data_IF_766459789772
#
_entry.id   IF_766459789772
#
_cell.length_a   1.000
_cell.length_b   1.000
_cell.length_c   1.000
_cell.angle_alpha   90.00
_cell.angle_beta   90.00
_cell.angle_gamma   90.00
#
_symmetry.space_group_name_H-M   'P 1'
#
loop_
_entity.id
_entity.type
_entity.pdbx_description
1 polymer ?
#
# COMPACT_ATOMS: atom_id res chain seq x y z
N UNK A 1 -35.41 -17.90 12.93
CA UNK A 1 -34.57 -17.99 14.16
C UNK A 1 -34.77 -19.60 15.00
N UNK A 2 -33.43 -20.34 13.92
CA UNK A 2 -32.65 -21.67 14.43
C UNK A 2 -31.70 -21.57 14.71
N UNK A 3 -30.96 -20.99 15.18
CA UNK A 3 -29.74 -20.42 15.88
C UNK A 3 -29.44 -20.41 16.83
N UNK A 4 -29.38 -21.73 17.88
CA UNK A 4 -29.03 -20.89 19.01
C UNK A 4 -27.67 -19.99 19.30
N UNK A 5 -27.37 -19.36 18.80
CA UNK A 5 -26.44 -18.61 18.86
C UNK A 5 -26.76 -16.66 19.18
N UNK A 6 -26.03 -16.18 19.93
CA UNK A 6 -26.23 -14.45 20.27
C UNK A 6 -26.23 -13.54 18.92
N UNK A 7 -26.96 -12.65 18.53
CA UNK A 7 -26.64 -11.77 17.12
C UNK A 7 -25.38 -11.53 17.38
N UNK A 8 -24.65 -11.76 15.99
CA UNK A 8 -23.26 -11.25 15.24
C UNK A 8 -22.67 -12.24 15.98
N UNK A 9 -22.56 -13.26 15.99
CA UNK A 9 -21.71 -13.59 16.10
C UNK A 9 -20.90 -15.01 14.90
N UNK A 10 -19.88 -15.06 14.67
CA UNK A 10 -19.39 -15.69 13.86
C UNK A 10 -20.24 -16.80 12.64
N UNK A 11 -20.61 -17.73 13.90
CA UNK A 11 -21.37 -18.23 13.64
C UNK A 11 -22.71 -17.90 12.88
N UNK A 12 -23.39 -16.94 13.51
CA UNK A 12 -24.53 -16.69 12.91
C UNK A 12 -24.55 -15.66 11.17
N UNK A 13 -23.18 -15.20 11.34
CA UNK A 13 -23.07 -14.30 10.30
C UNK A 13 -22.70 -15.46 9.12
N UNK A 14 -21.74 -16.60 9.09
CA UNK A 14 -22.10 -17.85 8.43
C UNK A 14 -23.26 -18.56 8.06
N UNK A 15 -23.80 -18.70 8.55
CA UNK A 15 -25.33 -18.99 8.21
C UNK A 15 -26.51 -17.94 7.61
N UNK A 16 -26.21 -16.84 8.18
CA UNK A 16 -26.93 -15.96 6.97
C UNK A 16 -26.41 -16.01 5.92
N UNK A 17 -25.13 -15.97 5.54
CA UNK A 17 -24.37 -15.73 4.32
C UNK A 17 -24.77 -16.91 3.28
N UNK A 18 -24.59 -18.11 4.29
CA UNK A 18 -25.01 -18.97 3.49
C UNK A 18 -26.17 -19.46 2.65
N UNK A 19 -27.68 -18.89 3.73
CA UNK A 19 -28.88 -18.68 3.18
C UNK A 19 -28.82 -17.77 1.86
N UNK A 20 -28.52 -16.73 2.09
CA UNK A 20 -28.34 -15.73 0.81
C UNK A 20 -27.34 -15.70 -0.34
N UNK A 21 -26.73 -16.44 -0.29
CA UNK A 21 -25.53 -16.72 -1.58
C UNK A 21 -26.09 -18.37 -2.23
N UNK A 22 -26.70 -18.97 -1.38
CA UNK A 22 -27.21 -20.20 -1.95
C UNK A 22 -29.07 -19.21 -2.90
N UNK A 23 -29.46 -17.95 -2.08
CA UNK A 23 -30.77 -17.58 -2.89
C UNK A 23 -30.25 -17.17 -4.23
N UNK A 24 -29.30 -15.73 -3.87
CA UNK A 24 -28.33 -15.61 -4.74
C UNK A 24 -28.01 -16.46 -6.19
N UNK A 25 -27.45 -17.96 -5.75
CA UNK A 25 -27.24 -19.08 -7.24
C UNK A 25 -28.84 -18.92 -7.39
N UNK A 26 -29.40 -19.20 -6.89
CA UNK A 26 -30.74 -20.09 -7.36
C UNK A 26 -31.72 -19.07 -8.54
N UNK A 27 -31.56 -17.96 -7.89
CA UNK A 27 -32.67 -16.55 -8.83
C UNK A 27 -31.76 -15.94 -9.43
N UNK A 28 -30.38 -16.28 -9.37
CA UNK A 28 -29.58 -15.66 -10.78
C UNK A 28 -29.71 -13.84 -10.08
N UNK A 29 -29.27 -13.28 -8.92
CA UNK A 29 -29.29 -12.00 -8.73
C UNK A 29 -27.49 -11.69 -7.98
N UNK A 30 -27.58 -10.60 -8.23
CA UNK A 30 -26.26 -10.37 -7.77
C UNK A 30 -26.14 -10.00 -6.09
N UNK A 31 -24.87 -10.32 -5.07
CA UNK A 31 -25.03 -10.07 -3.35
C UNK A 31 -24.21 -9.82 -3.73
N UNK A 32 -23.77 -8.51 -3.04
CA UNK A 32 -22.83 -7.57 -2.07
C UNK A 32 -22.99 -7.57 -0.74
N UNK A 33 -22.05 -8.18 0.08
CA UNK A 33 -21.72 -8.50 1.59
C UNK A 33 -20.81 -7.41 1.81
N UNK A 34 -21.18 -6.04 2.54
CA UNK A 34 -20.33 -5.66 3.29
C UNK A 34 -20.09 -5.78 4.59
N UNK A 35 -18.68 -5.73 5.28
CA UNK A 35 -18.07 -6.31 6.29
C UNK A 35 -17.07 -4.76 6.71
N UNK A 36 -17.31 -4.93 7.88
CA UNK A 36 -15.85 -4.03 8.55
C UNK A 36 -14.91 -4.81 8.81
N UNK A 37 -13.44 -4.31 8.49
CA UNK A 37 -12.51 -4.66 9.72
C UNK A 37 -12.31 -3.55 10.50
N UNK A 38 -12.23 -4.52 11.48
CA UNK A 38 -11.74 -4.07 13.18
C UNK A 38 -10.17 -3.61 12.88
N UNK A 39 -9.98 -2.68 14.01
CA UNK A 39 -8.66 -2.07 13.86
C UNK A 39 -7.18 -2.44 14.41
N UNK A 40 -7.45 -4.22 14.54
CA UNK A 40 -6.81 -5.07 15.27
C UNK A 40 -6.49 -6.23 14.03
N UNK A 41 -6.86 -5.80 12.47
CA UNK A 41 -7.05 -7.02 11.47
C UNK A 41 -7.33 -8.04 12.09
N UNK A 42 -7.72 -8.21 12.84
CA UNK A 42 -8.78 -9.64 13.33
C UNK A 42 -10.54 -9.59 13.15
N UNK A 43 -10.98 -10.15 11.88
CA UNK A 43 -12.17 -9.76 11.96
C UNK A 43 -12.99 -11.17 12.02
N UNK A 44 -13.92 -11.30 12.86
CA UNK A 44 -14.20 -12.88 13.28
C UNK A 44 -15.26 -12.86 12.46
N UNK A 45 -15.64 -11.49 11.59
CA UNK A 45 -16.95 -12.17 10.76
C UNK A 45 -16.48 -12.32 9.19
N UNK A 46 -15.69 -11.25 8.60
CA UNK A 46 -15.65 -11.19 6.65
C UNK A 46 -14.35 -12.35 6.73
N UNK A 47 -13.95 -12.87 7.87
CA UNK A 47 -12.62 -13.49 6.93
C UNK A 47 -13.36 -15.27 6.76
N UNK A 48 -14.10 -15.52 7.41
CA UNK A 48 -14.94 -16.77 7.44
C UNK A 48 -16.00 -17.00 5.96
N UNK A 49 -16.31 -15.46 5.24
CA UNK A 49 -17.14 -15.31 4.71
C UNK A 49 -16.00 -14.98 3.24
N UNK A 50 -14.85 -14.96 3.34
CA UNK A 50 -13.96 -15.04 2.24
C UNK A 50 -13.73 -16.32 1.55
N UNK A 51 -13.76 -17.22 2.40
CA UNK A 51 -14.04 -18.49 1.26
C UNK A 51 -15.65 -19.39 0.84
N UNK A 52 -16.61 -18.38 1.34
CA UNK A 52 -18.17 -18.60 0.94
C UNK A 52 -18.11 -17.91 -0.41
N UNK A 53 -17.34 -16.90 -0.48
CA UNK A 53 -18.14 -15.68 -2.02
C UNK A 53 -16.95 -15.85 -3.14
N UNK A 54 -17.23 -15.59 -4.28
CA UNK A 54 -16.80 -16.07 -5.44
C UNK A 54 -15.83 -14.93 -5.42
N UNK A 55 -15.71 -13.69 -4.89
CA UNK A 55 -15.10 -12.31 -5.03
C UNK A 55 -15.01 -11.53 -3.92
N UNK A 56 -13.92 -11.03 -3.23
CA UNK A 56 -13.74 -10.68 -2.25
C UNK A 56 -12.75 -8.93 -2.57
N UNK A 57 -13.27 -7.80 -2.05
CA UNK A 57 -12.66 -6.52 -2.43
C UNK A 57 -12.58 -6.30 -0.63
N UNK A 58 -11.18 -5.81 -1.02
CA UNK A 58 -10.81 -4.86 0.17
C UNK A 58 -10.77 -3.17 -0.24
N UNK A 59 -11.53 -2.30 0.40
CA UNK A 59 -11.02 -1.01 0.53
C UNK A 59 -10.02 -0.33 1.92
N UNK A 60 -9.22 -0.05 0.93
CA UNK A 60 -7.98 0.29 2.13
C UNK A 60 -7.71 2.01 1.69
N UNK A 61 -7.98 2.45 2.91
CA UNK A 61 -7.72 3.97 3.13
C UNK A 61 -7.47 4.24 4.40
N UNK A 62 -5.92 5.38 4.45
CA UNK A 62 -5.85 6.11 5.99
C UNK A 62 -6.67 7.37 6.13
N UNK A 63 -6.84 7.14 7.59
CA UNK A 63 -7.61 8.43 8.32
C UNK A 63 -6.41 9.65 8.14
N UNK A 64 -7.23 11.12 7.06
CA UNK A 64 -5.92 12.23 6.66
C UNK A 64 -6.31 11.99 5.20
N UNK A 65 -6.09 10.88 4.43
CA UNK A 65 -5.49 10.43 2.70
C UNK A 65 -7.07 10.87 2.22
N UNK A 66 -6.86 11.70 1.20
CA UNK A 66 -7.62 11.48 0.31
C UNK A 66 -8.60 10.53 -0.48
N UNK A 67 -7.05 9.60 -0.75
CA UNK A 67 -7.55 8.63 -1.47
C UNK A 67 -7.92 7.12 -0.55
N UNK A 68 -8.27 6.41 -1.82
CA UNK A 68 -8.96 5.06 -1.30
C UNK A 68 -8.69 4.30 -2.39
N UNK A 69 -8.25 2.76 -2.26
CA UNK A 69 -7.65 1.78 -2.79
C UNK A 69 -9.18 0.69 -2.57
N UNK A 70 -9.50 0.24 -3.89
CA UNK A 70 -10.24 -0.90 -3.55
C UNK A 70 -9.51 -1.94 -4.54
N UNK A 71 -8.83 -2.82 -3.50
CA UNK A 71 -8.02 -4.00 -3.97
C UNK A 71 -8.66 -5.40 -4.24
N UNK A 72 -8.91 -5.92 -5.09
CA UNK A 72 -9.39 -7.30 -5.54
C UNK A 72 -8.49 -8.24 -5.19
N UNK A 73 -8.69 -9.40 -3.79
CA UNK A 73 -8.10 -10.08 -3.16
C UNK A 73 -8.48 -11.39 -3.51
N UNK A 74 -9.32 -11.62 -3.79
CA UNK A 74 -9.98 -13.21 -4.61
C UNK A 74 -11.02 -12.97 -5.79
N UNK A 75 -10.77 -13.30 -6.78
CA UNK A 75 -11.63 -13.40 -8.02
C UNK A 75 -11.88 -14.93 -8.80
N UNK A 76 -12.83 -15.14 -8.70
CA UNK A 76 -13.23 -16.69 -8.90
C UNK A 76 -12.84 -16.21 -10.58
N UNK A 77 -13.31 -15.87 -11.27
CA UNK A 77 -13.86 -15.38 -12.47
C UNK A 77 -13.33 -14.49 -13.24
N UNK A 78 -11.37 -13.90 -12.74
CA UNK A 78 -10.74 -12.82 -13.36
C UNK A 78 -9.63 -12.84 -13.11
N UNK A 79 -8.85 -11.93 -13.12
CA UNK A 79 -7.54 -11.33 -12.21
C UNK A 79 -7.94 -11.29 -10.48
N UNK A 80 -6.78 -11.59 -9.75
CA UNK A 80 -7.33 -11.43 -8.16
C UNK A 80 -6.70 -9.77 -7.60
N UNK A 81 -5.16 -9.63 -8.58
CA UNK A 81 -4.77 -8.33 -8.35
C UNK A 81 -4.92 -6.93 -8.47
N UNK A 82 -6.28 -7.01 -9.27
CA UNK A 82 -6.45 -5.52 -9.82
C UNK A 82 -6.80 -4.25 -8.72
N UNK A 83 -6.58 -3.49 -8.84
CA UNK A 83 -6.66 -2.00 -8.28
C UNK A 83 -7.55 -0.64 -8.98
N UNK A 84 -8.59 -0.72 -8.07
CA UNK A 84 -9.13 0.56 -8.49
C UNK A 84 -8.67 1.72 -7.50
N UNK A 85 -7.70 2.94 -7.89
CA UNK A 85 -7.98 4.14 -7.04
C UNK A 85 -8.96 4.92 -6.95
N UNK A 86 -9.91 5.99 -6.10
CA UNK A 86 -10.32 6.32 -5.73
C UNK A 86 -10.43 8.23 -4.92
N UNK A 87 -10.43 9.04 -5.04
CA UNK A 87 -10.44 9.98 -4.62
C UNK A 87 -11.74 10.58 -3.76
N UNK A 88 -11.51 11.12 -2.64
CA UNK A 88 -12.85 11.16 -1.40
C UNK A 88 -13.24 12.61 -2.00
N UNK A 89 -14.23 12.90 -2.79
CA UNK A 89 -14.32 14.52 -3.14
C UNK A 89 -16.07 14.88 -2.10
N UNK A 90 -16.70 16.02 -2.21
CA UNK A 90 -17.54 16.25 -1.70
C UNK A 90 -18.77 15.47 -1.97
N UNK A 91 -18.96 15.26 -3.27
CA UNK A 91 -20.31 13.99 -3.85
C UNK A 91 -20.01 12.45 -3.64
N UNK A 92 -18.95 12.68 -2.61
CA UNK A 92 -18.24 11.11 -2.64
C UNK A 92 -17.55 10.86 -3.24
N UNK A 93 -16.89 9.24 -3.61
CA UNK A 93 -15.74 8.82 -4.65
C UNK A 93 -15.87 8.87 -5.99
N UNK A 94 -14.78 9.48 -6.28
CA UNK A 94 -14.05 9.84 -7.71
C UNK A 94 -12.95 8.44 -8.28
N UNK A 95 -13.38 7.88 -9.37
CA UNK A 95 -12.22 7.32 -10.03
C UNK A 95 -11.01 8.08 -10.22
N UNK A 96 -9.84 7.64 -9.96
CA UNK A 96 -8.22 8.24 -10.46
C UNK A 96 -8.10 7.46 -12.12
N UNK A 97 -8.40 8.20 -12.90
CA UNK A 97 -8.27 7.50 -13.74
C UNK A 97 -6.32 6.94 -14.17
N UNK A 98 -5.60 8.14 -13.83
CA UNK A 98 -4.12 8.14 -13.83
C UNK A 98 -3.50 8.16 -12.14
N UNK A 99 -3.15 6.83 -11.46
CA UNK A 99 -2.78 6.90 -10.13
C UNK A 99 -1.76 7.41 -9.89
N UNK A 100 -0.93 7.06 -10.81
CA UNK A 100 1.02 7.60 -11.59
C UNK A 100 1.15 9.05 -11.12
N UNK A 101 0.01 10.18 -11.68
CA UNK A 101 -0.33 11.35 -11.99
C UNK A 101 -0.57 12.01 -10.53
N UNK A 102 -0.98 11.12 -10.12
CA UNK A 102 -2.22 11.80 -8.71
C UNK A 102 -1.05 12.04 -7.31
N UNK A 103 -0.14 10.33 -7.45
CA UNK A 103 1.17 9.82 -6.40
C UNK A 103 2.36 11.22 -6.88
N UNK A 104 2.65 11.28 -7.83
CA UNK A 104 3.45 11.95 -8.02
C UNK A 104 2.81 14.17 -8.35
N UNK A 105 1.59 14.13 -8.05
CA UNK A 105 1.06 15.75 -7.99
C UNK A 105 1.86 16.71 -6.87
N UNK A 106 2.64 15.84 -5.72
CA UNK A 106 2.94 17.10 -4.26
C UNK A 106 4.76 16.46 -4.84
N UNK A 107 5.27 15.91 -5.88
CA UNK A 107 6.81 16.00 -6.15
C UNK A 107 7.35 17.33 -6.33
N UNK A 108 8.31 17.63 -5.40
CA UNK A 108 9.08 18.74 -5.46
C UNK A 108 10.76 18.52 -6.41
N UNK A 109 10.28 19.32 -7.84
CA UNK A 109 11.68 18.84 -8.87
C UNK A 109 12.35 19.48 -8.62
N UNK A 110 13.61 19.33 -8.21
CA UNK A 110 14.72 19.71 -7.56
C UNK A 110 15.46 19.88 -6.19
N UNK A 111 14.46 19.31 -5.05
CA UNK A 111 14.93 19.15 -4.30
C UNK A 111 15.45 17.51 -4.01
N UNK A 112 16.97 17.46 -3.24
CA UNK A 112 17.42 16.58 -3.00
C UNK A 112 16.92 15.36 -2.39
N UNK A 113 16.95 14.11 -2.12
CA UNK A 113 16.39 13.14 -1.58
C UNK A 113 15.23 12.64 -2.09
N UNK A 114 15.02 12.70 -3.12
CA UNK A 114 13.37 12.54 -3.51
C UNK A 114 13.83 11.70 -5.50
N UNK A 115 13.39 9.95 -5.30
CA UNK A 115 13.61 9.93 -6.94
C UNK A 115 12.20 8.90 -7.10
N UNK A 116 11.47 8.31 -8.21
CA UNK A 116 10.51 7.95 -9.03
C UNK A 116 11.36 6.37 -9.07
N UNK A 117 9.99 5.44 -8.46
CA UNK A 117 10.46 3.94 -8.88
C UNK A 117 9.22 3.86 -9.72
N UNK A 118 9.36 2.69 -10.51
CA UNK A 118 8.00 1.81 -11.10
C UNK A 118 7.65 0.90 -10.62
N UNK A 119 6.29 0.30 -10.28
CA UNK A 119 6.26 -0.33 -9.64
C UNK A 119 5.16 -1.23 -9.93
N UNK A 120 4.65 -2.43 -9.75
CA UNK A 120 3.58 -3.19 -10.26
C UNK A 120 2.47 -3.31 -9.19
N UNK A 121 1.67 -2.93 -9.51
CA UNK A 121 0.02 -3.40 -8.27
C UNK A 121 -1.21 -4.37 -9.00
N UNK A 122 -0.96 -5.16 -8.78
CA UNK A 122 -1.35 -6.58 -9.52
C UNK A 122 -1.14 -6.23 -11.34
N UNK A 123 -1.74 -6.19 -12.38
CA UNK A 123 -1.35 -6.09 -13.52
C UNK A 123 -1.09 -4.40 -14.01
N UNK A 124 -1.20 -3.46 -13.15
CA UNK A 124 -1.36 -1.83 -13.19
C UNK A 124 -0.14 -1.35 -13.35
N UNK A 125 1.13 -0.90 -13.97
CA UNK A 125 2.42 -0.19 -13.52
C UNK A 125 1.68 1.31 -12.73
N UNK A 126 2.41 1.46 -11.83
CA UNK A 126 2.35 2.94 -11.23
C UNK A 126 3.48 3.17 -10.71
N UNK A 127 3.60 4.88 -11.00
CA UNK A 127 4.96 5.33 -10.87
C UNK A 127 4.07 6.04 -9.62
N UNK A 128 5.76 5.88 -8.09
CA UNK A 128 5.34 6.37 -6.92
C UNK A 128 6.97 7.32 -6.64
N UNK A 129 6.29 8.12 -5.58
CA UNK A 129 7.55 8.96 -5.75
C UNK A 129 8.33 7.98 -4.11
N UNK A 130 9.86 8.17 -4.00
CA UNK A 130 10.15 7.40 -2.95
C UNK A 130 11.08 8.63 -2.15
N UNK A 131 11.04 8.92 -0.96
CA UNK A 131 11.51 10.14 -0.80
C UNK A 131 12.50 9.52 0.42
N UNK A 132 13.85 10.34 1.01
CA UNK A 132 15.02 9.61 2.02
C UNK A 132 15.52 11.07 2.23
N UNK A 133 15.10 11.38 3.32
CA UNK A 133 15.61 12.18 4.45
C UNK A 133 17.70 11.78 4.91
N UNK A 134 18.60 12.12 4.91
CA UNK A 134 19.54 11.77 5.53
C UNK A 134 20.16 12.94 6.16
N UNK A 135 20.46 13.14 7.11
CA UNK A 135 20.92 13.99 8.46
C UNK A 135 22.28 13.80 9.45
N UNK A 136 23.11 14.27 9.95
CA UNK A 136 24.04 13.57 10.72
C UNK A 136 23.31 13.61 12.09
N UNK A 137 23.79 12.70 12.99
CA UNK A 137 22.71 11.85 13.88
C UNK A 137 23.32 12.97 15.36
N UNK A 138 22.05 13.56 15.55
CA UNK A 138 22.24 14.64 16.49
C UNK A 138 22.12 13.95 18.47
N UNK A 139 21.66 12.63 18.47
CA UNK A 139 21.37 12.12 19.56
C UNK A 139 22.38 11.08 19.94
N UNK A 140 23.34 11.06 19.45
CA UNK A 140 24.22 9.87 19.78
C UNK A 140 24.31 8.31 19.03
N UNK A 141 22.72 7.60 18.84
CA UNK A 141 22.48 6.75 18.31
C UNK A 141 21.59 6.71 17.25
N UNK A 142 21.81 6.46 15.66
CA UNK A 142 21.22 7.03 14.61
C UNK A 142 19.72 6.14 14.20
N UNK A 143 19.14 6.76 14.16
CA UNK A 143 17.75 7.07 13.87
C UNK A 143 17.70 5.89 12.56
N UNK A 144 16.20 5.09 12.44
CA UNK A 144 15.77 4.65 11.40
C UNK A 144 14.59 4.30 10.82
N UNK A 145 13.82 4.88 9.80
CA UNK A 145 12.38 5.29 9.98
C UNK A 145 12.08 4.61 8.63
N UNK A 146 11.43 3.64 8.09
CA UNK A 146 10.37 3.71 7.36
C UNK A 146 9.21 3.82 6.94
N UNK A 147 8.62 4.67 6.20
CA UNK A 147 7.34 4.80 5.97
C UNK A 147 6.88 3.89 4.31
N UNK A 148 5.73 3.16 4.52
CA UNK A 148 5.73 2.38 2.84
C UNK A 148 6.37 1.54 2.34
N UNK A 149 7.23 1.16 3.44
CA UNK A 149 8.53 0.33 2.71
C UNK A 149 9.26 -0.21 4.09
N UNK A 150 9.45 -1.81 3.94
CA UNK A 150 10.12 -2.57 4.63
C UNK A 150 11.12 -2.57 5.66
N UNK A 151 11.00 -1.86 6.77
CA UNK A 151 12.07 -1.79 7.88
C UNK A 151 13.46 -2.41 7.63
N UNK A 152 13.34 -3.91 7.47
CA UNK A 152 14.31 -5.16 6.86
C UNK A 152 15.19 -4.90 5.59
N UNK A 153 14.51 -4.65 5.06
CA UNK A 153 14.95 -3.75 3.20
C UNK A 153 15.61 -2.77 3.38
N UNK A 154 15.32 -1.86 4.21
CA UNK A 154 16.14 -0.65 4.61
C UNK A 154 17.22 -0.69 4.98
N UNK A 155 17.31 -1.22 5.96
CA UNK A 155 18.97 -1.74 6.60
C UNK A 155 19.46 -2.39 5.50
N UNK A 156 19.17 -3.58 5.23
CA UNK A 156 19.79 -3.54 3.87
C UNK A 156 20.23 -2.99 3.01
N UNK A 157 19.49 -2.19 2.61
CA UNK A 157 19.92 -1.46 1.46
C UNK A 157 21.19 -0.55 1.75
N UNK A 158 20.69 0.06 3.30
CA UNK A 158 21.77 1.23 4.16
C UNK A 158 23.31 0.37 3.91
N UNK A 159 23.16 -1.31 4.46
CA UNK A 159 24.56 -2.02 4.67
C UNK A 159 25.42 -2.35 2.88
N UNK A 160 24.35 -2.32 2.09
CA UNK A 160 24.65 -2.44 0.62
C UNK A 160 25.61 -1.29 0.46
N UNK A 161 24.72 0.32 0.59
CA UNK A 161 25.52 1.53 0.46
C UNK A 161 27.07 2.20 0.66
N UNK A 162 26.54 1.44 2.27
CA UNK A 162 27.79 1.82 2.90
C UNK A 162 29.26 1.07 2.28
N UNK A 163 28.63 -0.79 2.01
CA UNK A 163 29.92 -1.77 1.50
C UNK A 163 30.67 -1.22 -0.27
N UNK A 164 29.46 -0.85 -0.65
CA UNK A 164 29.66 -0.78 -1.92
C UNK A 164 30.08 0.58 -2.55
N UNK A 165 29.50 2.21 -2.16
CA UNK A 165 29.66 3.06 -2.21
C UNK A 165 30.57 3.80 -1.36
N UNK A 166 30.97 3.20 -0.59
CA UNK A 166 31.74 3.94 0.89
C UNK A 166 31.06 5.24 1.42
N UNK A 167 29.92 5.14 1.35
CA UNK A 167 28.98 6.02 2.29
C UNK A 167 29.19 5.50 3.88
N UNK A 168 29.25 6.56 4.54
CA UNK A 168 28.98 6.49 5.84
C UNK A 168 27.64 6.67 6.49
N UNK A 169 27.25 5.82 6.70
CA UNK A 169 25.61 6.06 6.70
C UNK A 169 25.47 5.86 8.31
N UNK A 170 26.37 4.79 8.87
CA UNK A 170 26.57 4.99 10.13
C UNK A 170 26.44 5.63 11.50
N UNK A 171 27.17 7.38 10.89
CA UNK A 171 26.64 8.34 11.79
C UNK A 171 25.57 9.14 11.52
N UNK A 172 24.58 9.12 10.40
CA UNK A 172 23.13 9.38 10.23
C UNK A 172 22.28 8.98 10.64
N UNK A 173 21.34 10.12 11.00
CA UNK A 173 19.77 9.27 11.04
C UNK A 173 19.20 9.31 9.13
N UNK A 174 18.31 8.22 9.00
CA UNK A 174 17.80 8.10 7.40
C UNK A 174 16.43 7.99 7.62
N UNK A 175 15.45 8.35 7.36
CA UNK A 175 14.17 8.47 7.12
C UNK A 175 13.78 8.02 5.21
N UNK A 176 12.75 7.39 5.40
CA UNK A 176 12.43 6.99 4.21
C UNK A 176 10.95 6.89 4.27
N UNK A 177 10.35 7.57 2.96
CA UNK A 177 9.18 7.73 3.27
C UNK A 177 8.38 7.30 1.40
N UNK A 178 7.69 5.99 1.03
CA UNK A 178 7.51 6.08 -0.12
C UNK A 178 5.56 7.07 -0.41
N UNK A 179 5.32 7.92 -0.51
CA UNK A 179 4.51 8.32 -1.10
C UNK A 179 2.64 7.92 -1.85
N UNK A 180 1.70 8.32 -1.18
CA UNK A 180 0.58 7.69 -1.73
C UNK A 180 0.14 7.20 -1.49
N UNK A 181 1.24 5.57 -1.29
CA UNK A 181 1.06 4.31 -0.74
C UNK A 181 0.92 3.92 0.14
N UNK A 182 0.40 2.99 0.96
CA UNK A 182 0.22 2.11 2.25
C UNK A 182 1.35 1.92 2.27
N UNK A 183 1.72 0.52 1.28
CA UNK A 183 2.98 -0.35 1.55
C UNK A 183 3.27 -0.87 -0.09
N UNK A 184 4.46 -0.97 -0.25
CA UNK A 184 5.05 -1.33 -1.43
C UNK A 184 6.02 -2.43 -1.34
N UNK A 185 5.54 -3.43 -1.45
CA UNK A 185 6.70 -4.70 -1.07
C UNK A 185 7.26 -5.71 -2.28
N UNK A 186 6.68 -5.07 -3.57
CA UNK A 186 7.45 -5.27 -4.59
C UNK A 186 9.26 -4.39 -4.69
N UNK A 187 10.45 -5.07 -4.85
CA UNK A 187 11.66 -4.91 -5.54
C UNK A 187 11.75 -4.41 -6.23
N UNK A 188 10.99 -3.51 -6.63
CA UNK A 188 11.30 -2.75 -8.12
C UNK A 188 11.63 -1.44 -7.41
N UNK A 189 11.28 -0.96 -6.17
CA UNK A 189 11.47 0.02 -5.67
C UNK A 189 12.36 0.53 -5.14
N UNK A 190 13.36 -0.91 -4.43
CA UNK A 190 14.67 -0.69 -3.83
C UNK A 190 15.71 0.03 -4.72
N UNK A 191 15.97 0.52 -5.71
CA UNK A 191 16.72 0.87 -6.42
C UNK A 191 16.51 2.48 -6.45
N UNK A 192 15.04 3.14 -6.63
CA UNK A 192 15.05 4.01 -6.17
C UNK A 192 15.16 4.59 -4.64
N UNK A 193 14.54 3.60 -4.02
CA UNK A 193 14.99 4.06 -2.34
C UNK A 193 16.25 4.15 -2.23
N UNK A 194 17.33 3.34 -2.86
CA UNK A 194 18.69 3.86 -2.89
C UNK A 194 19.33 4.81 -3.19
N UNK A 195 18.78 5.69 -4.34
CA UNK A 195 19.01 6.65 -5.33
C UNK A 195 18.49 7.67 -4.22
N UNK A 196 17.69 7.94 -3.63
CA UNK A 196 16.60 9.05 -2.98
C UNK A 196 17.80 9.16 -1.50
N UNK A 197 18.07 8.07 -1.27
CA UNK A 197 18.96 8.05 0.09
C UNK A 197 20.51 8.97 -0.21
N UNK A 198 21.03 8.32 -1.50
CA UNK A 198 22.05 8.96 -1.98
C UNK A 198 21.65 9.80 -2.47
N UNK A 199 21.34 10.66 -2.70
CA UNK A 199 20.71 12.12 -3.61
C UNK A 199 20.50 13.07 -2.23
N UNK A 200 19.84 12.26 -1.21
CA UNK A 200 19.55 13.20 0.45
C UNK A 200 21.30 13.39 1.10
N UNK A 201 21.67 12.35 1.21
CA UNK A 201 23.29 12.26 1.56
C UNK A 201 24.31 13.32 0.81
N UNK A 202 24.19 12.81 -0.34
CA UNK A 202 25.22 14.49 -1.15
C UNK A 202 24.54 15.40 -1.81
N UNK A 203 23.49 15.78 -1.39
CA UNK A 203 22.59 16.94 -1.82
C UNK A 203 22.60 16.85 -3.06
N UNK A 204 22.19 15.94 -3.72
CA UNK A 204 21.96 16.32 -5.01
C UNK A 204 20.85 15.85 -5.96
N UNK A 205 19.99 16.50 -6.59
CA UNK A 205 18.88 15.68 -7.11
C UNK A 205 18.74 15.06 -7.82
N UNK A 206 17.66 13.82 -7.91
CA UNK A 206 17.70 13.21 -9.02
C UNK A 206 17.36 13.83 -10.45
N UNK A 207 17.40 12.72 -11.46
CA UNK A 207 17.06 13.50 -12.79
C UNK A 207 15.26 13.12 -13.14
N UNK A 208 14.91 14.49 -12.69
CA UNK A 208 13.28 14.88 -13.20
C UNK A 208 12.18 13.76 -13.59
N UNK A 209 13.09 13.50 -15.04
CA UNK A 209 12.53 13.14 -16.05
C UNK A 209 12.75 11.08 -16.11
N UNK A 210 13.65 11.13 -14.93
CA UNK A 210 14.16 9.60 -14.91
C UNK A 210 12.61 8.83 -14.08
N UNK A 211 12.32 7.54 -14.02
CA UNK A 211 11.97 6.30 -13.17
C UNK A 211 13.17 5.20 -12.83
N UNK A 212 13.28 5.38 -11.82
CA UNK A 212 13.84 3.64 -11.52
C UNK A 212 13.28 2.22 -11.43
N UNK A 213 13.69 1.31 -12.13
CA UNK A 213 13.38 0.22 -11.47
C UNK A 213 14.75 -0.78 -11.21
N UNK A 214 14.36 -1.57 -10.22
CA UNK A 214 15.49 -2.78 -9.84
C UNK A 214 14.98 -2.81 -8.16
#
# INVERSE_FOLDING_TARGET
DELDSAPGTVAQVRAAAQVLIRLAKRHGFVLLLVGHVTKEGMIAGPKVLEHMVDTVLYFEGERGHQFRILRSVKNRFGPADEIGVFEMGEKGLVEVANPSALFLSERNYGASGSAVAATMEGTRPILVETQALVTPTSYGVPQRTATGFAYKRLQMLLAVLEKRLGLRLGEYDVFVNIAGVVRVDDPAVDLAVAAAIVSSFRDIPTDSGAALIG
#
